data_IF_153621324310
#
_entry.id   IF_153621324310
#
_cell.length_a   1.000
_cell.length_b   1.000
_cell.length_c   1.000
_cell.angle_alpha   90.00
_cell.angle_beta   90.00
_cell.angle_gamma   90.00
#
_symmetry.space_group_name_H-M   'P 1'
#
loop_
_entity.id
_entity.type
_entity.pdbx_description
1 polymer ?
#
# COMPACT_ATOMS: atom_id res chain seq x y z
N UNK A 1 -13.00 -34.42 -16.47
CA UNK A 1 -13.72 -33.51 -16.70
C UNK A 1 -13.66 -33.15 -17.90
N UNK A 2 -15.30 -32.40 -18.24
CA UNK A 2 -15.48 -32.72 -20.05
C UNK A 2 -15.13 -31.01 -20.54
N UNK A 3 -13.93 -31.36 -21.18
CA UNK A 3 -13.44 -29.68 -21.31
C UNK A 3 -14.89 -29.23 -22.73
N UNK A 4 -15.52 -28.30 -22.58
CA UNK A 4 -16.64 -27.39 -23.08
C UNK A 4 -15.33 -27.23 -24.78
N UNK A 5 -15.54 -27.73 -25.31
CA UNK A 5 -14.82 -26.81 -26.92
C UNK A 5 -14.82 -25.59 -26.86
N UNK A 6 -14.22 -24.85 -25.95
CA UNK A 6 -14.19 -23.17 -26.40
C UNK A 6 -13.97 -22.59 -27.40
N UNK A 7 -13.35 -23.40 -28.53
CA UNK A 7 -13.20 -22.80 -30.13
C UNK A 7 -13.58 -21.90 -30.04
N UNK A 8 -15.38 -22.15 -30.94
CA UNK A 8 -16.02 -21.04 -30.98
C UNK A 8 -16.22 -19.90 -30.93
N UNK A 9 -16.10 -19.73 -29.22
CA UNK A 9 -16.35 -18.77 -28.24
C UNK A 9 -14.70 -17.98 -28.51
N UNK A 10 -13.78 -18.54 -28.77
CA UNK A 10 -12.40 -18.10 -29.09
C UNK A 10 -12.39 -17.16 -30.17
N UNK A 11 -12.76 -18.34 -31.22
CA UNK A 11 -12.78 -17.20 -32.73
C UNK A 11 -13.81 -16.01 -32.97
N UNK A 12 -14.68 -16.59 -31.96
CA UNK A 12 -15.29 -15.11 -31.77
C UNK A 12 -15.39 -13.94 -31.51
N UNK A 13 -14.74 -14.02 -30.44
CA UNK A 13 -13.53 -13.25 -29.79
C UNK A 13 -12.57 -12.71 -30.19
N UNK A 14 -11.80 -13.31 -30.88
CA UNK A 14 -10.33 -13.04 -31.69
C UNK A 14 -11.53 -12.42 -33.43
N UNK A 15 -12.25 -12.77 -34.02
CA UNK A 15 -13.09 -11.97 -34.92
C UNK A 15 -13.05 -10.18 -34.58
N UNK A 16 -13.17 -9.77 -33.20
CA UNK A 16 -13.49 -8.73 -32.61
C UNK A 16 -12.88 -7.12 -32.84
N UNK A 17 -12.89 -6.44 -33.24
CA UNK A 17 -12.08 -5.04 -32.67
C UNK A 17 -11.72 -5.03 -31.66
N UNK A 18 -9.90 -4.75 -31.72
CA UNK A 18 -9.73 -4.64 -30.19
C UNK A 18 -10.32 -3.57 -29.19
N UNK A 19 -10.88 -2.31 -29.90
CA UNK A 19 -11.38 -1.27 -29.58
C UNK A 19 -12.68 -1.28 -28.70
N UNK A 20 -13.26 -2.85 -28.92
CA UNK A 20 -14.45 -3.46 -28.23
C UNK A 20 -14.60 -3.99 -27.05
N UNK A 21 -13.69 -4.75 -26.60
CA UNK A 21 -13.68 -4.87 -25.37
C UNK A 21 -13.02 -3.87 -23.90
N UNK A 22 -12.74 -2.65 -23.94
CA UNK A 22 -12.87 -2.16 -22.50
C UNK A 22 -13.98 -1.32 -22.70
N UNK A 23 -14.93 -1.64 -23.76
CA UNK A 23 -16.40 -0.97 -23.60
C UNK A 23 -17.42 -1.74 -22.74
N UNK A 24 -16.99 -3.36 -22.93
CA UNK A 24 -17.86 -4.12 -21.97
C UNK A 24 -16.62 -4.60 -20.94
N UNK A 25 -15.51 -4.89 -21.07
CA UNK A 25 -14.44 -5.27 -20.27
C UNK A 25 -15.48 -5.53 -18.28
N UNK A 26 -15.64 -4.60 -18.01
CA UNK A 26 -16.00 -4.45 -16.74
C UNK A 26 -17.68 -4.74 -16.57
N UNK A 27 -18.78 -5.17 -17.76
CA UNK A 27 -19.78 -6.07 -17.48
C UNK A 27 -19.69 -7.23 -17.43
N UNK A 28 -18.95 -7.65 -16.95
CA UNK A 28 -18.71 -9.82 -16.46
C UNK A 28 -18.27 -9.61 -15.51
N UNK A 29 -18.25 -8.43 -14.65
CA UNK A 29 -18.35 -8.56 -12.67
C UNK A 29 -19.99 -8.63 -12.46
N UNK A 30 -19.48 -9.89 -11.53
CA UNK A 30 -21.31 -10.03 -10.68
C UNK A 30 -21.66 -9.40 -9.65
N UNK A 31 -20.52 -8.74 -8.74
CA UNK A 31 -20.60 -7.91 -7.92
C UNK A 31 -20.13 -6.60 -8.18
N UNK A 32 -20.59 -5.12 -7.36
CA UNK A 32 -19.80 -4.08 -7.61
C UNK A 32 -18.92 -4.43 -5.89
N UNK A 33 -17.37 -4.47 -6.53
CA UNK A 33 -16.77 -4.17 -5.53
C UNK A 33 -16.14 -2.85 -5.63
N UNK A 34 -14.80 -2.99 -4.66
CA UNK A 34 -14.64 -1.08 -4.51
C UNK A 34 -13.01 -1.66 -5.12
N UNK A 35 -12.80 -2.77 -5.52
CA UNK A 35 -11.31 -2.71 -6.57
C UNK A 35 -11.92 -3.99 -7.13
N UNK A 36 -12.94 -4.13 -8.52
CA UNK A 36 -13.03 -4.93 -9.13
C UNK A 36 -12.42 -4.93 -10.59
N UNK A 37 -11.45 -6.03 -10.71
CA UNK A 37 -11.03 -6.18 -12.17
C UNK A 37 -11.42 -7.43 -12.69
N UNK A 38 -11.74 -7.64 -14.00
CA UNK A 38 -12.23 -8.35 -14.85
C UNK A 38 -11.82 -9.82 -15.08
N UNK A 39 -10.46 -9.29 -15.65
CA UNK A 39 -9.50 -10.14 -15.80
C UNK A 39 -8.05 -9.68 -14.76
N UNK A 40 -7.79 -10.96 -14.02
CA UNK A 40 -6.67 -10.83 -13.22
C UNK A 40 -6.01 -12.11 -12.98
N UNK A 41 -4.69 -12.44 -12.75
CA UNK A 41 -3.88 -13.47 -12.37
C UNK A 41 -4.76 -14.85 -11.98
N UNK A 42 -4.98 -15.96 -12.83
CA UNK A 42 -6.00 -16.91 -12.35
C UNK A 42 -5.26 -17.99 -12.26
N UNK A 43 -5.07 -18.81 -11.12
CA UNK A 43 -4.66 -20.18 -10.79
C UNK A 43 -4.76 -21.15 -11.91
N UNK A 44 -3.83 -21.49 -13.02
CA UNK A 44 -3.86 -22.25 -14.26
C UNK A 44 -3.11 -23.66 -14.10
N UNK A 45 -2.43 -23.54 -13.04
CA UNK A 45 -1.41 -25.16 -12.98
C UNK A 45 -0.45 -25.02 -14.00
N UNK A 46 0.16 -24.07 -14.22
CA UNK A 46 1.26 -23.84 -15.10
C UNK A 46 1.82 -22.73 -14.54
N UNK A 47 1.28 -21.78 -15.09
CA UNK A 47 2.00 -20.36 -14.78
C UNK A 47 2.38 -19.79 -13.42
N UNK A 48 0.60 -20.15 -12.52
CA UNK A 48 0.41 -20.00 -11.24
C UNK A 48 -0.31 -21.35 -11.21
N UNK A 49 0.67 -22.20 -10.45
CA UNK A 49 0.23 -23.47 -9.78
C UNK A 49 -0.77 -23.40 -8.80
N UNK A 50 -0.93 -22.28 -8.16
CA UNK A 50 -2.10 -22.74 -7.07
C UNK A 50 -2.32 -21.52 -6.55
N UNK A 51 -3.36 -21.10 -5.60
CA UNK A 51 -4.02 -19.62 -5.34
C UNK A 51 -2.60 -19.09 -4.15
N UNK A 52 -2.63 -17.67 -3.87
CA UNK A 52 -1.72 -17.41 -3.43
C UNK A 52 -1.46 -17.34 -1.90
N UNK A 53 -2.53 -17.81 -1.28
CA UNK A 53 -2.37 -17.85 -0.12
C UNK A 53 -1.77 -19.34 0.31
N UNK A 54 -1.80 -20.34 -0.45
CA UNK A 54 -1.27 -21.89 -0.52
C UNK A 54 -0.11 -21.55 -0.76
N UNK A 55 0.36 -21.07 -1.98
CA UNK A 55 1.99 -20.96 -2.67
C UNK A 55 2.58 -20.51 -0.69
N UNK A 56 2.04 -18.90 -0.60
CA UNK A 56 2.52 -18.56 0.87
C UNK A 56 2.71 -19.45 1.56
N UNK A 57 1.87 -20.17 1.93
CA UNK A 57 2.24 -21.34 3.01
C UNK A 57 3.34 -22.77 2.81
N UNK A 58 3.20 -23.12 1.43
CA UNK A 58 4.88 -23.66 1.20
C UNK A 58 5.80 -23.55 1.35
N UNK A 59 6.56 -24.15 1.37
CA UNK A 59 8.14 -24.05 1.94
C UNK A 59 8.66 -23.57 0.69
N UNK A 60 8.85 -22.35 -0.26
CA UNK A 60 9.41 -22.69 -1.02
C UNK A 60 11.29 -22.38 -1.19
N UNK A 61 11.75 -22.18 -2.70
CA UNK A 61 13.03 -22.82 -2.76
C UNK A 61 13.58 -21.60 -1.78
N UNK A 62 14.90 -21.37 -2.64
CA UNK A 62 16.00 -20.10 -2.36
C UNK A 62 15.68 -18.85 -1.40
N UNK A 63 16.03 -18.56 -0.26
CA UNK A 63 15.70 -16.87 0.21
C UNK A 63 15.59 -15.84 -1.10
N UNK A 64 14.48 -14.89 -1.06
CA UNK A 64 14.80 -14.05 -2.12
C UNK A 64 14.38 -12.61 -1.26
N UNK A 65 15.45 -11.73 -1.66
CA UNK A 65 15.04 -10.31 -0.73
C UNK A 65 13.83 -9.38 -1.35
N UNK A 66 13.33 -9.20 -0.58
CA UNK A 66 12.15 -8.08 -0.95
C UNK A 66 11.99 -6.97 -0.28
N UNK A 67 11.42 -5.73 -1.09
CA UNK A 67 11.01 -5.15 -0.29
C UNK A 67 9.38 -4.32 -0.74
N UNK A 68 8.75 -4.08 0.26
CA UNK A 68 7.64 -3.75 0.49
C UNK A 68 6.86 -2.29 0.84
N UNK A 69 6.20 -1.61 0.30
CA UNK A 69 5.97 -0.01 0.10
C UNK A 69 4.48 0.27 0.05
N UNK A 70 4.16 1.44 0.73
CA UNK A 70 3.09 1.50 1.26
C UNK A 70 2.55 3.17 1.19
N UNK A 71 1.59 3.68 0.60
CA UNK A 71 1.41 5.29 1.26
C UNK A 71 0.63 5.68 2.17
N UNK A 72 0.30 6.57 2.68
CA UNK A 72 -0.16 6.90 4.07
C UNK A 72 -1.79 6.92 3.80
N UNK A 73 -2.11 7.10 2.71
CA UNK A 73 -4.02 6.91 2.33
C UNK A 73 -4.59 6.15 1.21
N UNK A 74 -3.83 5.06 1.21
CA UNK A 74 -3.84 3.79 -0.12
C UNK A 74 -5.47 4.05 -0.77
N UNK A 75 -6.52 3.91 0.34
CA UNK A 75 -7.55 3.79 -0.14
C UNK A 75 -7.97 4.89 -0.46
N UNK A 76 -7.99 6.10 -0.42
CA UNK A 76 -8.10 7.31 -0.84
C UNK A 76 -8.75 7.07 -2.32
N UNK A 77 -7.83 6.86 -3.07
CA UNK A 77 -8.01 6.81 -4.22
C UNK A 77 -8.65 5.46 -5.04
N UNK A 78 -8.80 4.90 -4.40
CA UNK A 78 -9.91 3.69 -4.40
C UNK A 78 -11.57 4.72 -4.19
N UNK A 79 -11.74 4.97 -3.20
CA UNK A 79 -12.80 5.91 -3.01
C UNK A 79 -13.57 6.59 -4.21
N UNK A 80 -12.67 7.31 -4.40
CA UNK A 80 -12.82 8.17 -5.65
C UNK A 80 -12.98 7.11 -6.94
N UNK A 81 -12.14 6.52 -7.11
CA UNK A 81 -12.81 5.87 -8.41
C UNK A 81 -13.02 4.51 -8.24
N UNK A 82 -13.79 4.03 -7.33
CA UNK A 82 -14.83 2.80 -7.36
C UNK A 82 -15.53 2.88 -6.00
N UNK A 83 -16.28 4.23 -5.77
CA UNK A 83 -17.27 4.36 -5.30
C UNK A 83 -17.99 6.14 -5.35
N UNK A 84 -17.86 6.28 -6.61
CA UNK A 84 -17.92 7.77 -7.26
C UNK A 84 -19.44 8.61 -7.05
N UNK A 85 -20.26 7.61 -6.74
CA UNK A 85 -21.92 8.22 -6.13
C UNK A 85 -21.08 8.50 -4.82
N UNK A 86 -20.63 8.20 -3.59
CA UNK A 86 -20.34 8.95 -2.73
C UNK A 86 -19.70 10.15 -2.87
N UNK A 87 -20.52 11.37 -1.91
CA UNK A 87 -19.98 12.98 -2.06
C UNK A 87 -18.93 12.95 -1.26
N UNK A 88 -17.93 12.28 -1.48
CA UNK A 88 -16.58 12.24 -0.48
C UNK A 88 -16.11 13.48 0.01
N UNK A 89 -16.29 14.93 -0.96
CA UNK A 89 -15.74 16.10 -0.87
C UNK A 89 -16.25 17.02 0.38
N UNK A 90 -17.29 16.91 0.68
CA UNK A 90 -17.82 17.38 1.80
C UNK A 90 -17.80 16.07 3.24
N UNK A 91 -17.18 16.13 4.33
CA UNK A 91 -16.97 15.11 4.76
C UNK A 91 -18.22 15.32 5.93
N UNK A 92 -18.93 16.39 5.58
CA UNK A 92 -20.78 16.28 6.84
C UNK A 92 -21.52 15.51 5.97
N UNK A 93 -21.03 14.70 4.75
CA UNK A 93 -22.24 14.33 3.92
C UNK A 93 -21.71 12.79 4.21
N UNK A 94 -20.65 12.27 4.81
CA UNK A 94 -20.30 10.97 5.54
C UNK A 94 -20.85 10.59 6.65
N UNK A 95 -21.87 9.73 7.05
CA UNK A 95 -22.34 9.14 7.73
C UNK A 95 -21.83 7.78 7.65
N UNK A 96 -22.72 6.53 8.84
CA UNK A 96 -22.35 5.79 9.13
C UNK A 96 -22.99 4.41 7.93
N UNK A 97 -24.20 4.68 7.42
CA UNK A 97 -24.61 4.07 6.60
C UNK A 97 -23.43 4.42 5.22
N UNK A 98 -23.09 5.60 4.90
CA UNK A 98 -22.24 5.41 3.99
C UNK A 98 -20.92 4.41 4.01
N UNK A 99 -20.04 4.70 5.54
CA UNK A 99 -19.37 3.83 5.94
C UNK A 99 -19.44 2.38 5.16
N UNK A 100 -20.50 1.94 6.27
CA UNK A 100 -20.74 0.61 5.92
C UNK A 100 -21.23 0.10 4.28
N UNK A 101 -21.55 0.87 3.54
CA UNK A 101 -21.67 1.04 2.08
C UNK A 101 -19.99 0.64 1.34
N UNK A 102 -19.27 1.32 2.02
CA UNK A 102 -18.14 1.59 1.75
C UNK A 102 -17.19 -0.42 2.04
N UNK A 103 -17.47 -0.89 2.95
CA UNK A 103 -17.32 -1.63 3.83
C UNK A 103 -18.13 -3.09 2.95
N UNK A 104 -19.25 -2.72 2.57
CA UNK A 104 -19.87 -3.72 1.84
C UNK A 104 -19.33 -4.36 0.18
N UNK A 105 -18.56 -2.86 0.21
CA UNK A 105 -18.24 -3.03 -1.43
C UNK A 105 -16.89 -3.32 -1.28
N UNK A 106 -15.77 -2.87 -0.29
CA UNK A 106 -14.47 -3.23 0.52
C UNK A 106 -14.38 -5.11 0.48
N UNK A 107 -15.41 -5.80 1.07
CA UNK A 107 -15.18 -7.38 1.14
C UNK A 107 -16.94 -7.74 0.39
N UNK A 108 -16.82 -7.58 -0.48
CA UNK A 108 -18.16 -8.26 -1.18
C UNK A 108 -19.30 -9.69 -0.50
N UNK A 109 -19.91 -9.79 0.15
CA UNK A 109 -20.49 -10.96 0.38
C UNK A 109 -20.32 -11.09 1.90
N UNK A 110 -19.51 -10.51 2.87
CA UNK A 110 -19.07 -10.34 4.20
C UNK A 110 -20.75 -10.50 4.86
N UNK A 111 -20.30 -11.11 6.18
CA UNK A 111 -21.88 -11.13 7.11
C UNK A 111 -22.21 -9.52 7.78
N UNK A 112 -23.33 -9.54 7.74
CA UNK A 112 -23.40 -7.71 8.39
C UNK A 112 -22.98 -7.71 9.71
N UNK A 113 -22.64 -9.04 10.22
CA UNK A 113 -22.02 -8.95 11.60
C UNK A 113 -20.36 -7.92 11.51
N UNK A 114 -19.98 -8.58 10.74
CA UNK A 114 -18.47 -8.48 10.23
C UNK A 114 -18.89 -6.73 9.84
N UNK A 115 -19.44 -6.76 8.60
CA UNK A 115 -19.31 -5.32 7.98
C UNK A 115 -19.37 -4.11 9.27
N UNK A 116 -20.61 -4.55 10.04
CA UNK A 116 -20.82 -3.65 11.26
C UNK A 116 -19.78 -3.71 12.69
N UNK A 117 -18.74 -4.92 12.74
CA UNK A 117 -17.95 -4.67 13.62
C UNK A 117 -16.61 -4.25 12.98
N UNK A 118 -16.45 -4.17 11.60
CA UNK A 118 -15.32 -3.76 10.85
C UNK A 118 -15.29 -2.03 10.87
N UNK A 119 -16.66 -1.47 10.44
CA UNK A 119 -16.74 0.04 10.69
C UNK A 119 -17.03 0.75 12.03
N UNK A 120 -17.22 -0.13 12.73
CA UNK A 120 -17.43 0.34 14.51
C UNK A 120 -15.99 0.21 15.08
N UNK A 121 -14.66 -0.47 14.20
CA UNK A 121 -13.79 -0.62 14.85
C UNK A 121 -13.02 0.97 13.95
N UNK A 122 -12.86 1.17 13.29
CA UNK A 122 -12.28 2.45 12.50
C UNK A 122 -12.97 3.52 12.65
N UNK A 123 -14.49 3.67 12.80
CA UNK A 123 -14.56 4.75 13.07
C UNK A 123 -14.29 5.26 14.64
N UNK A 124 -14.29 4.31 15.58
CA UNK A 124 -13.39 4.51 17.05
C UNK A 124 -12.30 4.92 16.79
N UNK A 125 -11.38 4.05 16.17
CA UNK A 125 -9.98 4.92 15.59
C UNK A 125 -10.25 6.36 15.28
N UNK A 126 -10.93 6.06 14.09
CA UNK A 126 -11.39 7.48 13.95
C UNK A 126 -11.78 8.99 14.37
N UNK A 127 -12.08 8.47 15.44
CA UNK A 127 -12.37 10.15 16.56
C UNK A 127 -11.87 11.30 17.15
N UNK A 128 -10.39 11.15 16.62
CA UNK A 128 -9.54 12.53 16.56
C UNK A 128 -9.82 13.22 15.11
N UNK A 129 -10.43 12.61 14.58
CA UNK A 129 -10.73 12.80 13.00
C UNK A 129 -11.93 14.08 12.99
N UNK A 130 -12.36 14.05 14.11
CA UNK A 130 -13.90 15.31 14.20
C UNK A 130 -14.77 14.68 13.12
N UNK A 131 -15.31 15.37 12.33
CA UNK A 131 -16.25 15.22 11.55
C UNK A 131 -15.74 14.59 10.00
N UNK A 132 -14.38 14.55 9.91
CA UNK A 132 -14.13 13.43 8.92
C UNK A 132 -13.97 11.99 9.40
N UNK A 133 -14.08 11.77 10.89
CA UNK A 133 -14.07 11.05 11.39
C UNK A 133 -14.73 9.78 10.34
N UNK A 134 -16.16 9.27 9.94
CA UNK A 134 -16.31 8.59 8.69
C UNK A 134 -15.29 8.10 7.63
N UNK A 135 -15.04 9.57 6.87
CA UNK A 135 -14.61 9.48 5.50
C UNK A 135 -12.96 9.14 5.71
N UNK A 136 -12.28 9.35 7.08
CA UNK A 136 -10.96 8.60 7.76
C UNK A 136 -10.80 7.32 7.63
N UNK A 137 -11.97 6.77 7.94
CA UNK A 137 -12.58 5.03 8.34
C UNK A 137 -12.62 4.67 7.06
N UNK A 138 -13.46 5.00 6.10
CA UNK A 138 -13.46 4.52 4.83
C UNK A 138 -11.84 4.73 3.92
N UNK A 139 -11.08 5.44 4.47
CA UNK A 139 -9.80 5.09 3.21
C UNK A 139 -8.88 4.32 4.16
N UNK A 140 -8.89 4.23 5.54
CA UNK A 140 -8.47 3.26 6.03
C UNK A 140 -8.42 1.86 6.03
N UNK A 141 -10.07 1.53 6.24
CA UNK A 141 -10.72 -0.15 5.49
C UNK A 141 -9.80 -0.33 4.34
N UNK A 142 -10.07 0.66 3.10
CA UNK A 142 -10.36 0.34 1.88
C UNK A 142 -8.53 0.01 1.56
N UNK A 143 -7.69 0.48 2.34
CA UNK A 143 -6.25 1.00 2.46
C UNK A 143 -6.04 -0.17 2.24
N UNK A 144 -6.21 -0.85 4.19
CA UNK A 144 -6.08 -1.90 4.60
C UNK A 144 -6.11 -3.30 4.23
N UNK A 145 -7.22 -3.12 3.98
CA UNK A 145 -7.86 -4.69 3.40
C UNK A 145 -7.21 -5.45 1.71
N UNK A 146 -7.15 -3.44 0.50
CA UNK A 146 -7.03 -3.82 -0.78
C UNK A 146 -5.40 -4.11 -0.64
N UNK A 147 -4.39 -3.35 0.01
CA UNK A 147 -3.10 -3.15 -0.36
C UNK A 147 -2.54 -3.30 1.23
N UNK A 148 -2.35 -2.81 2.44
CA UNK A 148 -1.84 -3.42 3.78
C UNK A 148 -1.16 -4.31 4.25
N UNK A 149 -2.58 -5.17 4.32
CA UNK A 149 -2.73 -6.07 5.09
C UNK A 149 -2.11 -7.29 3.86
N UNK A 150 -2.50 -7.09 2.80
CA UNK A 150 -1.77 -8.22 2.11
C UNK A 150 -0.27 -8.05 1.53
N UNK A 151 0.26 -7.10 1.55
CA UNK A 151 2.01 -7.02 1.50
C UNK A 151 2.48 -7.10 2.73
N UNK A 152 1.80 -6.76 4.03
CA UNK A 152 2.46 -6.91 5.22
C UNK A 152 2.35 -8.73 5.36
N UNK A 153 1.22 -9.13 4.78
CA UNK A 153 1.37 -10.54 5.18
C UNK A 153 2.08 -11.45 4.23
N UNK A 154 2.55 -11.18 2.48
CA UNK A 154 3.45 -11.99 2.15
C UNK A 154 4.66 -11.17 2.65
N UNK A 155 5.29 -9.74 3.06
CA UNK A 155 6.42 -9.51 3.59
C UNK A 155 7.00 -10.65 5.18
N UNK A 156 5.91 -10.79 5.83
CA UNK A 156 5.53 -11.77 6.87
C UNK A 156 6.38 -13.22 6.65
N UNK A 157 5.62 -13.65 5.28
CA UNK A 157 5.77 -14.96 5.43
C UNK A 157 6.95 -15.04 4.69
N UNK A 158 7.37 -14.10 3.39
CA UNK A 158 9.10 -14.01 2.73
C UNK A 158 9.73 -13.86 4.28
N UNK A 159 9.48 -13.07 5.29
CA UNK A 159 10.71 -13.10 6.68
C UNK A 159 10.38 -14.52 7.61
N UNK A 160 9.39 -14.89 7.48
CA UNK A 160 9.41 -16.58 8.12
C UNK A 160 10.40 -17.47 7.31
N UNK A 161 10.18 -17.30 6.22
CA UNK A 161 11.00 -18.27 5.18
C UNK A 161 12.13 -18.01 5.03
N UNK A 162 12.66 -16.94 5.68
CA UNK A 162 14.30 -16.57 5.99
C UNK A 162 14.49 -15.29 4.54
N UNK A 163 14.22 -15.02 3.93
CA UNK A 163 13.90 -14.15 2.95
C UNK A 163 14.61 -12.25 3.29
N UNK A 164 15.38 -11.88 3.26
CA UNK A 164 15.57 -10.59 3.59
C UNK A 164 14.76 -9.28 3.43
N UNK A 165 13.70 -8.66 4.16
CA UNK A 165 12.75 -8.24 3.80
C UNK A 165 12.66 -6.57 4.43
N UNK A 166 12.85 -5.83 3.12
CA UNK A 166 12.97 -4.13 3.55
C UNK A 166 11.22 -3.70 3.57
N UNK A 167 11.31 -2.71 4.14
CA UNK A 167 10.15 -1.84 3.98
C UNK A 167 10.21 -0.05 4.35
N UNK A 168 8.87 0.39 3.21
CA UNK A 168 8.65 2.06 3.43
C UNK A 168 7.03 2.33 3.33
N UNK A 169 7.03 3.56 4.28
CA UNK A 169 5.89 4.19 4.41
C UNK A 169 6.02 5.39 3.94
N UNK A 170 5.61 5.83 2.20
CA UNK A 170 5.49 7.18 2.36
C UNK A 170 4.58 7.76 2.39
N UNK A 171 5.02 8.93 3.27
CA UNK A 171 4.01 9.78 3.59
C UNK A 171 4.03 11.74 3.38
N UNK A 172 4.73 11.54 2.57
CA UNK A 172 4.62 12.73 1.84
C UNK A 172 3.61 13.46 0.94
N UNK A 173 2.63 13.73 1.02
CA UNK A 173 1.80 14.73 -0.16
C UNK A 173 2.77 15.90 -1.10
N UNK A 174 2.73 15.21 -2.43
CA UNK A 174 3.33 15.91 -3.40
C UNK A 174 2.77 17.12 -3.86
N UNK A 175 3.89 18.37 -3.42
CA UNK A 175 3.29 19.37 -4.23
C UNK A 175 2.52 19.62 -5.45
N UNK A 176 1.19 20.15 -5.84
CA UNK A 176 0.62 20.27 -7.14
C UNK A 176 -0.18 19.10 -7.61
N UNK A 177 -0.14 18.32 -6.72
CA UNK A 177 -1.08 17.23 -6.57
C UNK A 177 -2.43 17.29 -6.59
N UNK A 178 -3.23 16.96 -7.83
CA UNK A 178 -4.46 17.35 -8.26
C UNK A 178 -5.67 16.97 -7.63
N UNK A 179 -5.05 15.73 -6.92
CA UNK A 179 -6.02 15.06 -6.24
C UNK A 179 -7.14 16.08 -5.20
N UNK A 180 -8.44 16.01 -4.33
CA UNK A 180 -8.56 16.64 -3.15
C UNK A 180 -7.87 16.38 -1.93
N UNK A 181 -7.58 17.88 -0.94
CA UNK A 181 -6.78 17.43 -0.02
C UNK A 181 -6.95 16.52 1.18
N UNK A 182 -8.38 16.16 1.26
CA UNK A 182 -8.64 14.91 2.20
C UNK A 182 -7.79 13.52 1.42
N UNK A 183 -7.91 13.20 0.54
CA UNK A 183 -7.27 12.39 -0.35
C UNK A 183 -5.90 11.62 0.32
N UNK A 184 -5.17 12.76 1.20
CA UNK A 184 -4.05 12.89 2.04
C UNK A 184 -2.52 12.56 0.69
N UNK A 185 -2.32 11.31 0.99
CA UNK A 185 -1.38 10.87 -0.04
C UNK A 185 -1.65 9.34 -0.49
N UNK A 186 -2.29 9.50 -1.83
CA UNK A 186 -2.75 8.29 -2.48
C UNK A 186 -1.94 6.96 -2.98
N UNK A 187 -2.54 6.20 -3.06
CA UNK A 187 -1.74 4.99 -3.48
C UNK A 187 -1.28 5.45 -4.70
N UNK A 188 0.06 5.31 -5.45
CA UNK A 188 0.96 5.47 -5.98
C UNK A 188 1.51 6.55 -6.05
N UNK A 189 1.18 7.28 -4.83
CA UNK A 189 1.97 8.76 -4.82
C UNK A 189 3.71 9.27 -5.03
N UNK A 190 4.16 7.67 -4.25
CA UNK A 190 5.43 7.33 -4.41
C UNK A 190 6.39 7.05 -5.25
N UNK A 191 5.37 6.84 -6.58
CA UNK A 191 6.13 6.57 -8.06
C UNK A 191 6.98 7.53 -8.10
N UNK A 192 6.83 8.50 -8.40
CA UNK A 192 6.77 9.63 -9.20
C UNK A 192 8.92 10.05 -8.72
N UNK A 193 8.72 9.57 -7.22
CA UNK A 193 10.01 9.54 -6.29
C UNK A 193 11.23 8.56 -6.69
N UNK A 194 10.14 6.87 -7.00
CA UNK A 194 10.70 6.28 -6.83
C UNK A 194 11.26 5.89 -8.75
N UNK A 195 10.49 6.51 -9.78
CA UNK A 195 10.81 6.56 -11.06
C UNK A 195 11.87 8.27 -11.56
N UNK A 196 12.06 9.09 -10.86
CA UNK A 196 12.49 10.51 -10.92
C UNK A 196 11.72 11.39 -11.95
N UNK A 197 10.35 10.85 -12.35
CA UNK A 197 9.56 11.75 -12.66
C UNK A 197 8.85 12.61 -12.29
N UNK A 198 9.02 13.18 -10.77
CA UNK A 198 8.46 13.92 -10.47
C UNK A 198 8.08 15.10 -11.04
N UNK A 199 8.29 15.92 -12.10
CA UNK A 199 8.26 16.79 -13.79
C UNK A 199 6.79 16.15 -13.75
N UNK A 200 6.36 15.26 -14.05
CA UNK A 200 5.06 14.71 -14.47
C UNK A 200 3.69 14.73 -13.35
N UNK A 201 4.38 15.45 -12.54
CA UNK A 201 3.33 15.38 -11.14
C UNK A 201 2.65 16.92 -11.10
N UNK A 202 1.54 17.09 -11.21
CA UNK A 202 0.31 18.08 -11.29
C UNK A 202 0.43 18.87 -12.54
N UNK A 203 0.13 19.60 -12.03
CA UNK A 203 -0.40 20.84 -13.31
C UNK A 203 1.11 20.94 -14.34
N UNK A 204 0.92 21.43 -15.64
CA UNK A 204 1.89 22.00 -16.20
C UNK A 204 2.63 23.17 -16.00
N UNK A 205 2.11 23.81 -14.81
CA UNK A 205 3.64 25.12 -14.48
C UNK A 205 3.84 24.40 -13.51
N UNK A 206 3.72 23.44 -12.40
CA UNK A 206 3.58 23.20 -11.25
C UNK A 206 5.26 22.69 -10.83
N UNK A 207 5.99 23.59 -9.83
CA UNK A 207 6.93 23.30 -9.77
C UNK A 207 7.71 22.34 -8.66
N UNK A 208 8.17 21.48 -8.55
CA UNK A 208 8.64 20.46 -7.17
C UNK A 208 9.69 21.33 -6.32
N UNK A 209 9.39 21.26 -5.07
CA UNK A 209 9.90 22.02 -4.02
C UNK A 209 11.54 21.09 -4.34
N UNK A 210 12.94 21.81 -3.84
CA UNK A 210 14.11 21.27 -3.72
C UNK A 210 13.95 19.65 -2.77
N UNK A 211 13.11 20.25 -1.95
CA UNK A 211 12.96 18.70 -0.62
C UNK A 211 12.77 17.96 -0.84
N UNK A 212 11.69 17.83 -2.25
CA UNK A 212 11.40 16.68 -2.91
C UNK A 212 11.96 15.96 -3.69
N UNK A 213 12.89 17.01 -4.53
CA UNK A 213 14.24 16.47 -5.34
C UNK A 213 14.99 15.43 -4.72
N UNK A 214 15.45 16.14 -3.30
CA UNK A 214 16.26 15.52 -2.61
C UNK A 214 15.73 14.08 -2.24
N UNK A 215 14.48 14.07 -2.36
CA UNK A 215 13.48 12.50 -1.37
C UNK A 215 13.74 11.96 -2.91
N UNK A 216 13.32 12.13 -4.19
CA UNK A 216 12.95 11.43 -4.91
C UNK A 216 14.48 11.08 -5.42
N UNK A 217 15.76 11.99 -5.31
CA UNK A 217 17.15 10.92 -5.26
C UNK A 217 17.08 9.82 -4.38
N UNK A 218 16.97 10.73 -3.22
CA UNK A 218 17.31 9.44 -2.13
C UNK A 218 16.09 7.94 -2.49
N UNK A 219 14.95 8.20 -2.48
CA UNK A 219 14.01 7.09 -3.00
C UNK A 219 14.92 5.81 -4.43
N UNK A 220 15.21 6.85 -5.38
CA UNK A 220 15.94 6.63 -6.28
C UNK A 220 17.42 5.83 -6.47
N UNK A 221 17.86 6.24 -5.08
CA UNK A 221 18.94 5.65 -4.74
C UNK A 221 18.83 4.31 -3.58
N UNK A 222 17.85 4.13 -3.13
CA UNK A 222 17.65 3.16 -2.47
C UNK A 222 17.33 1.60 -3.25
N UNK A 223 15.90 2.09 -4.11
CA UNK A 223 16.13 1.00 -4.91
C UNK A 223 17.22 0.64 -6.29
N UNK A 224 18.11 1.62 -6.76
CA UNK A 224 19.17 1.06 -6.95
C UNK A 224 19.99 0.53 -6.15
N UNK A 225 20.35 0.77 -4.74
CA UNK A 225 20.91 -0.43 -4.11
C UNK A 225 20.24 -1.62 -3.28
N UNK A 226 19.12 -1.70 -3.88
CA UNK A 226 18.13 -2.91 -3.47
C UNK A 226 18.78 -4.03 -4.68
N UNK A 227 18.74 -3.14 -6.29
CA UNK A 227 18.65 -3.92 -6.95
C UNK A 227 19.99 -4.61 -7.31
N UNK A 228 20.95 -3.96 -6.72
CA UNK A 228 22.63 -4.37 -6.40
C UNK A 228 22.67 -5.63 -5.48
N UNK A 229 21.65 -5.80 -4.44
CA UNK A 229 21.86 -7.02 -3.58
C UNK A 229 21.41 -8.18 -4.26
N UNK A 230 20.14 -7.70 -5.39
CA UNK A 230 20.06 -9.09 -5.99
C UNK A 230 21.02 -9.65 -7.02
N UNK A 231 21.75 -8.82 -7.39
CA UNK A 231 23.20 -8.70 -8.76
C UNK A 231 23.97 -9.62 -7.73
N UNK A 232 23.84 -9.89 -6.76
CA UNK A 232 25.39 -10.18 -5.98
C UNK A 232 26.35 -9.74 -5.67
N UNK A 233 26.40 -8.30 -6.18
CA UNK A 233 27.66 -7.43 -6.39
C UNK A 233 27.59 -6.84 -4.96
N UNK A 234 26.68 -6.56 -3.87
CA UNK A 234 27.29 -6.17 -2.54
C UNK A 234 26.34 -7.15 -1.79
N UNK A 235 26.93 -7.53 -0.14
CA UNK A 235 26.76 -7.72 0.52
C UNK A 235 26.27 -6.38 1.63
N UNK A 236 25.26 -6.02 1.49
CA UNK A 236 24.45 -5.19 2.26
C UNK A 236 25.07 -4.84 3.80
N UNK A 237 26.31 -4.39 4.02
CA UNK A 237 26.97 -4.56 5.25
C UNK A 237 27.43 -3.09 5.97
N UNK A 238 27.40 -2.06 4.99
CA UNK A 238 28.29 -0.68 5.41
C UNK A 238 27.63 0.78 5.60
N UNK A 239 26.25 0.55 4.53
CA UNK A 239 25.62 1.88 4.47
C UNK A 239 24.34 2.38 4.02
N UNK A 240 23.46 2.04 5.78
CA UNK A 240 22.67 2.13 5.93
C UNK A 240 22.13 1.81 7.36
N UNK A 241 22.62 2.77 8.35
CA UNK A 241 22.62 1.96 9.39
C UNK A 241 23.69 1.06 10.00
N UNK A 242 24.34 1.36 11.33
CA UNK A 242 24.92 0.31 12.29
C UNK A 242 24.32 -1.02 12.35
N UNK A 243 25.08 -2.18 11.73
CA UNK A 243 24.43 -3.34 12.13
C UNK A 243 24.51 -3.74 13.71
N UNK A 244 23.19 -3.00 14.74
CA UNK A 244 22.91 -3.10 15.99
C UNK A 244 21.98 -4.76 15.77
N UNK A 245 23.46 -5.28 15.84
CA UNK A 245 23.11 -6.55 17.23
C UNK A 245 22.41 -6.26 18.49
N UNK A 246 21.68 -6.55 19.18
CA UNK A 246 21.37 -5.64 20.25
C UNK A 246 20.26 -4.73 20.32
N UNK A 247 18.85 -4.73 20.54
CA UNK A 247 17.85 -3.79 20.46
C UNK A 247 18.24 -2.55 19.76
N UNK A 248 17.25 -2.49 18.89
CA UNK A 248 16.84 -1.16 17.97
C UNK A 248 16.22 0.06 19.00
N UNK A 249 17.20 1.02 19.31
CA UNK A 249 16.02 2.40 20.11
C UNK A 249 14.77 2.72 19.39
N UNK A 250 13.78 2.38 20.40
CA UNK A 250 12.82 2.60 19.91
C UNK A 250 12.53 4.13 19.83
N UNK A 251 12.29 4.50 18.40
CA UNK A 251 11.95 6.02 18.14
C UNK A 251 10.43 6.20 18.77
N UNK A 252 10.89 6.77 20.06
CA UNK A 252 9.03 7.56 20.38
C UNK A 252 9.32 8.74 19.71
N UNK A 253 8.78 8.71 18.04
CA UNK A 253 8.21 9.64 17.40
C UNK A 253 6.78 9.84 18.05
N UNK A 254 6.36 11.10 19.17
CA UNK A 254 4.92 10.90 18.94
C UNK A 254 3.85 11.77 18.29
N UNK A 255 4.24 11.84 16.89
CA UNK A 255 3.42 12.28 16.02
C UNK A 255 3.52 11.79 14.77
N UNK A 256 4.38 10.13 14.64
CA UNK A 256 4.17 9.65 13.25
C UNK A 256 4.45 8.19 13.72
N UNK A 257 3.23 7.52 14.21
CA UNK A 257 2.55 6.11 14.83
C UNK A 257 2.73 5.55 13.45
N UNK A 258 4.01 4.78 12.70
CA UNK A 258 3.78 3.46 12.37
C UNK A 258 2.37 2.93 12.57
N UNK A 259 1.51 2.58 12.02
CA UNK A 259 0.13 1.73 12.16
C UNK A 259 0.61 0.45 13.22
N UNK A 260 0.19 0.42 14.26
CA UNK A 260 0.44 -0.56 15.04
C UNK A 260 0.74 -1.87 15.17
N UNK A 261 0.13 -2.30 13.90
CA UNK A 261 0.18 -3.22 12.68
C UNK A 261 1.61 -3.49 12.45
N UNK A 262 2.28 -2.50 12.10
CA UNK A 262 3.29 -2.89 11.22
C UNK A 262 4.76 -2.96 12.35
N UNK A 263 4.19 -2.04 13.26
CA UNK A 263 5.22 -2.40 14.33
C UNK A 263 5.70 -3.56 15.34
N UNK A 264 4.29 -4.57 15.11
CA UNK A 264 4.52 -6.16 16.00
C UNK A 264 5.05 -6.98 15.31
N UNK A 265 5.75 -6.46 14.18
CA UNK A 265 6.05 -7.95 13.55
C UNK A 265 7.28 -8.34 13.57
N UNK A 266 8.73 -7.58 13.11
CA UNK A 266 9.41 -7.85 12.97
C UNK A 266 10.45 -6.83 13.03
N UNK A 267 12.27 -6.72 12.99
CA UNK A 267 13.09 -5.65 12.84
C UNK A 267 13.02 -5.58 11.56
N UNK A 268 11.87 -4.89 11.09
CA UNK A 268 11.90 -3.85 9.70
C UNK A 268 12.59 -3.07 9.16
N UNK A 269 13.84 -2.64 8.14
CA UNK A 269 14.13 -1.66 8.02
C UNK A 269 13.47 -0.67 7.50
N UNK A 270 12.79 -0.14 8.29
CA UNK A 270 11.80 1.40 8.19
C UNK A 270 12.89 2.72 7.30
N UNK A 271 12.79 2.42 5.82
CA UNK A 271 13.04 3.74 4.98
C UNK A 271 11.98 4.70 5.54
N UNK A 272 12.91 6.16 5.87
CA UNK A 272 11.93 7.22 6.49
C UNK A 272 11.98 8.19 5.19
N UNK A 273 10.30 8.34 5.03
CA UNK A 273 10.61 9.77 3.90
C UNK A 273 10.44 11.01 4.36
N UNK A 274 10.20 11.43 5.73
CA UNK A 274 10.39 12.59 6.16
C UNK A 274 11.11 13.85 6.24
N UNK A 275 10.62 14.98 5.31
CA UNK A 275 11.56 16.62 5.09
C UNK A 275 11.78 17.30 6.26
N UNK A 276 11.86 16.38 7.04
CA UNK A 276 12.60 17.31 8.63
C UNK A 276 14.26 17.55 8.64
N UNK A 277 14.40 18.71 9.13
CA UNK A 277 15.38 19.10 9.19
C UNK A 277 16.75 17.80 10.15
N UNK A 278 17.65 17.35 9.47
CA UNK A 278 18.33 16.35 10.40
C UNK A 278 19.41 17.01 11.33
N UNK A 279 19.38 18.15 12.50
CA UNK A 279 20.29 18.06 13.20
C UNK A 279 19.76 18.93 14.41
N UNK A 280 20.07 18.42 15.77
CA UNK A 280 20.16 19.12 16.92
C UNK A 280 19.89 18.43 18.36
N UNK A 281 19.08 17.21 17.71
CA UNK A 281 19.22 15.86 19.35
C UNK A 281 20.24 14.48 19.77
N UNK A 282 21.34 14.68 19.04
CA UNK A 282 22.42 13.94 19.49
C UNK A 282 23.39 15.29 20.54
N UNK A 283 22.86 15.21 21.84
CA UNK A 283 23.66 15.77 22.88
C UNK A 283 23.73 15.15 24.23
N UNK A 284 24.03 14.61 24.80
CA UNK A 284 24.00 14.13 26.14
C UNK A 284 23.23 12.93 26.61
N UNK A 285 23.61 11.78 26.92
CA UNK A 285 24.86 11.29 27.90
C UNK A 285 24.55 11.31 29.13
N UNK A 286 24.67 10.29 29.83
CA UNK A 286 24.92 9.21 30.79
C UNK A 286 23.62 9.90 32.05
N UNK A 287 23.21 8.73 32.76
CA UNK A 287 22.38 8.24 34.04
C UNK A 287 21.40 7.87 33.83
N UNK A 288 20.76 6.58 34.65
CA UNK A 288 21.94 5.89 35.66
C UNK A 288 20.88 4.21 35.54
N UNK A 289 21.73 3.47 35.31
CA UNK A 289 21.49 2.15 36.31
C UNK A 289 22.12 2.08 37.47
N UNK A 290 21.04 2.25 38.37
CA UNK A 290 21.53 1.46 39.79
C UNK A 290 20.07 0.89 40.54
N UNK A 291 19.68 -0.43 40.93
CA UNK A 291 18.84 -1.28 41.59
C UNK A 291 16.94 -0.50 41.45
#
# INVERSE_FOLDING_TARGET
MNYRDDTALVGCLQGKEPGEFPKHEFSVLRRKELLGFPFVPTPDGDFLPDTPPRLLQDEHGQPMPIVAGFTANEGSHMLIFGAPSLKLENASNVGWEELLQVVRLTVPGAPEEAVRAVAQRYSKEGEGQGEARYRWAMDQIAGDYLYVCPAAEVARREAEAGSPVYAYYFTHRTSGLSTPEWTGVPHGSELPYLFGTLASVGQANHTHTEAEAVMSRRMMQYCGKFAMIKCGNLTFKHTLGHRYKDRLPYIKNKHAKLPQKISSAFPILVLSTHLGPFDSQIREGKAAIKK
#
